data_IF_131579387206
#
_entry.id   IF_131579387206
#
_cell.length_a   1.000
_cell.length_b   1.000
_cell.length_c   1.000
_cell.angle_alpha   90.00
_cell.angle_beta   90.00
_cell.angle_gamma   90.00
#
_symmetry.space_group_name_H-M   'P 1'
#
loop_
_entity.id
_entity.type
_entity.pdbx_description
1 polymer ?
#
# COMPACT_ATOMS: atom_id res chain seq x y z
N UNK A 1 16.70 -10.96 5.94
CA UNK A 1 14.93 -11.33 6.19
C UNK A 1 15.24 -12.68 5.10
N UNK A 2 15.17 -13.91 5.21
CA UNK A 2 15.08 -14.68 4.27
C UNK A 2 13.86 -14.82 3.34
N UNK A 3 13.65 -15.52 2.60
CA UNK A 3 12.96 -15.42 1.79
C UNK A 3 11.56 -15.46 1.82
N UNK A 4 11.52 -16.18 2.76
CA UNK A 4 9.93 -16.82 3.31
C UNK A 4 9.34 -15.76 3.86
N UNK A 5 10.04 -15.01 5.01
CA UNK A 5 9.79 -13.71 5.35
C UNK A 5 9.64 -12.43 4.08
N UNK A 6 10.08 -12.54 3.31
CA UNK A 6 10.38 -11.63 2.39
C UNK A 6 9.14 -11.51 1.40
N UNK A 7 8.46 -12.76 1.39
CA UNK A 7 7.28 -13.58 0.20
C UNK A 7 6.17 -12.84 1.35
N UNK A 8 6.34 -13.21 2.42
CA UNK A 8 5.15 -12.77 3.38
C UNK A 8 4.89 -11.20 3.13
N UNK A 9 5.72 -10.38 3.58
CA UNK A 9 6.10 -9.02 3.58
C UNK A 9 5.48 -8.47 2.43
N UNK A 10 5.80 -9.28 0.94
CA UNK A 10 5.39 -8.45 -0.12
C UNK A 10 4.27 -9.13 -0.07
N UNK A 11 3.49 -9.94 0.13
CA UNK A 11 2.06 -10.28 0.31
C UNK A 11 0.98 -9.22 1.05
N UNK A 12 1.69 -9.22 2.66
CA UNK A 12 0.78 -8.17 3.33
C UNK A 12 1.10 -6.53 2.64
N UNK A 13 2.18 -6.16 2.18
CA UNK A 13 1.99 -5.03 1.22
C UNK A 13 1.04 -4.83 -0.03
N UNK A 14 1.31 -5.84 -0.67
CA UNK A 14 -0.05 -5.63 -1.58
C UNK A 14 -0.89 -5.99 -0.89
N UNK A 15 -1.57 -6.48 -0.29
CA UNK A 15 -2.80 -6.60 0.77
C UNK A 15 -3.57 -5.56 1.27
N UNK A 16 -2.73 -4.33 1.81
CA UNK A 16 -2.34 -2.81 2.12
C UNK A 16 -2.97 -2.40 1.56
N UNK A 17 -2.24 -2.36 0.10
CA UNK A 17 -2.56 -1.74 -0.98
C UNK A 17 -4.13 -1.63 -1.66
N UNK A 18 -4.27 -3.20 -1.82
CA UNK A 18 -5.57 -2.96 -2.21
C UNK A 18 -6.33 -2.56 -1.07
N UNK A 19 -6.46 -2.91 0.39
CA UNK A 19 -7.45 -2.44 1.30
C UNK A 19 -7.33 -0.71 1.33
N UNK A 20 -6.27 -0.26 0.82
CA UNK A 20 -6.33 1.44 1.10
C UNK A 20 -6.82 1.80 -0.16
N UNK A 21 -6.63 1.02 -1.59
CA UNK A 21 -7.41 1.87 -2.79
C UNK A 21 -8.68 1.51 -2.72
N UNK A 22 -9.69 0.77 -1.98
CA UNK A 22 -10.83 0.39 -1.40
C UNK A 22 -11.27 1.72 -0.35
N UNK A 23 -10.60 1.65 0.26
CA UNK A 23 -10.96 3.12 1.44
C UNK A 23 -10.90 4.27 0.96
N UNK A 24 -9.88 4.51 -0.61
CA UNK A 24 -9.41 5.77 -1.50
C UNK A 24 -11.44 6.04 -2.20
N UNK A 25 -11.83 4.97 -2.67
CA UNK A 25 -12.83 4.99 -3.08
C UNK A 25 -13.68 5.09 -2.45
N UNK A 26 -14.02 4.57 -1.72
CA UNK A 26 -15.50 4.94 -0.38
C UNK A 26 -14.96 6.68 0.19
N UNK A 27 -13.87 6.84 0.69
CA UNK A 27 -13.52 8.27 0.85
C UNK A 27 -14.25 9.13 -0.53
N UNK A 28 -13.85 9.23 -1.93
CA UNK A 28 -14.03 9.58 -3.07
C UNK A 28 -15.49 9.57 -3.18
N UNK A 29 -16.13 8.58 -2.94
CA UNK A 29 -17.19 8.29 -3.18
C UNK A 29 -18.46 8.80 -2.13
N UNK A 30 -17.98 9.06 -0.64
CA UNK A 30 -18.64 10.04 0.23
C UNK A 30 -18.42 11.72 -0.30
N UNK A 31 -17.54 11.63 -1.12
CA UNK A 31 -16.97 13.47 -0.54
C UNK A 31 -16.05 13.47 0.42
N UNK A 32 -15.45 12.37 0.95
CA UNK A 32 -14.66 12.68 2.06
C UNK A 32 -13.44 13.03 1.75
N UNK A 33 -13.07 14.10 1.59
CA UNK A 33 -11.47 14.48 1.08
C UNK A 33 -10.57 14.11 1.67
N UNK A 34 -10.28 14.54 3.18
CA UNK A 34 -9.51 14.36 4.24
C UNK A 34 -8.98 13.07 4.36
N UNK A 35 -10.48 12.78 4.49
CA UNK A 35 -9.68 11.16 4.40
C UNK A 35 -9.58 10.21 2.72
N UNK A 36 -9.29 10.52 1.91
CA UNK A 36 -9.14 10.28 0.47
C UNK A 36 -7.64 10.71 0.87
N UNK A 37 -7.46 11.79 1.35
CA UNK A 37 -6.28 12.41 0.60
C UNK A 37 -5.12 11.59 1.89
N UNK A 38 -5.69 11.42 3.20
CA UNK A 38 -4.96 10.24 4.02
C UNK A 38 -4.80 9.12 3.49
N UNK A 39 -5.47 8.08 2.96
CA UNK A 39 -5.88 7.22 2.79
C UNK A 39 -4.57 6.95 1.12
N UNK A 40 -4.63 7.93 0.66
CA UNK A 40 -3.71 7.88 -0.88
C UNK A 40 -2.07 8.11 0.21
N UNK A 41 -1.81 9.02 0.72
CA UNK A 41 -0.83 9.24 1.44
C UNK A 41 0.03 7.62 2.11
N UNK A 42 -1.80 6.96 2.70
CA UNK A 42 -0.53 5.45 2.86
C UNK A 42 -0.31 4.58 2.16
N UNK A 43 -1.42 4.85 1.00
CA UNK A 43 -1.07 3.90 -0.20
C UNK A 43 0.00 4.38 -1.11
N UNK A 44 0.92 5.46 -1.04
CA UNK A 44 2.17 5.80 -1.78
C UNK A 44 3.33 5.24 -0.71
N UNK A 45 3.10 5.22 0.78
CA UNK A 45 4.07 4.69 1.88
C UNK A 45 4.36 3.34 1.30
N UNK A 46 3.20 2.86 1.56
CA UNK A 46 3.07 0.88 0.69
C UNK A 46 4.15 0.75 0.06
N UNK A 47 3.27 1.62 -1.48
CA UNK A 47 3.98 1.41 -2.66
C UNK A 47 5.71 1.66 -2.64
N UNK A 48 5.87 2.66 -2.23
CA UNK A 48 7.66 2.84 -1.81
C UNK A 48 8.28 1.82 -1.39
N UNK A 49 7.81 1.20 -0.39
CA UNK A 49 8.14 0.23 0.56
C UNK A 49 8.05 -0.97 -0.47
N UNK A 50 7.31 -1.52 -1.15
CA UNK A 50 7.26 -2.40 -1.99
C UNK A 50 8.12 -2.30 -2.89
N UNK A 51 8.50 -1.04 -3.60
CA UNK A 51 8.98 -0.91 -4.85
C UNK A 51 10.62 -1.19 -4.08
N UNK A 52 11.00 -0.83 -2.91
CA UNK A 52 11.85 -0.77 -2.36
C UNK A 52 12.80 -2.15 -2.22
N UNK A 53 11.78 -3.22 -1.84
CA UNK A 53 12.15 -4.42 -1.87
C UNK A 53 12.08 -5.18 -2.95
N UNK A 54 10.81 -4.95 -3.65
CA UNK A 54 11.22 -5.82 -5.26
C UNK A 54 12.05 -5.45 -6.19
N UNK A 55 12.42 -4.19 -6.54
CA UNK A 55 13.59 -3.26 -7.35
C UNK A 55 14.79 -3.52 -6.56
N UNK A 56 14.97 -4.02 -5.73
CA UNK A 56 16.41 -4.14 -5.31
C UNK A 56 17.19 -4.47 -5.75
N UNK A 57 18.43 -3.84 -6.34
CA UNK A 57 19.46 -4.21 -7.12
C UNK A 57 19.89 -5.23 -6.26
N UNK A 58 20.76 -5.97 -7.61
CA UNK A 58 22.05 -6.78 -6.54
C UNK A 58 23.05 -6.68 -7.39
#
# INVERSE_FOLDING_TARGET
>A
MNKDQLQALVKWLNEQISLTNTSISEAHYTNNFARETQHEGMRDAFMRCLNKITMHPE
#
